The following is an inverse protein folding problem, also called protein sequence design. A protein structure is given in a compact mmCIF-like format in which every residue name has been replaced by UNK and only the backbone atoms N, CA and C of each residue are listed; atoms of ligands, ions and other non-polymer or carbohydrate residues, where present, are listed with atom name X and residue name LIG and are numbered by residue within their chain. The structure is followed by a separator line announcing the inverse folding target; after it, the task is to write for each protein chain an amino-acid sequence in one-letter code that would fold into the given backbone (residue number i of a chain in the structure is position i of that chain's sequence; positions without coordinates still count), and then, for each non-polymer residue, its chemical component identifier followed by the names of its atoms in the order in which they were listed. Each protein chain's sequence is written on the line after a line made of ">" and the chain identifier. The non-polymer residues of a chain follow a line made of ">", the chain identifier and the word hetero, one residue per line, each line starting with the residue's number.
data_IF_508064415626
#
_entry.id   IF_508064415626
#
_cell.length_a   1.000
_cell.length_b   1.000
_cell.length_c   1.000
_cell.angle_alpha   90.00
_cell.angle_beta   90.00
_cell.angle_gamma   90.00
#
_symmetry.space_group_name_H-M   'P 1'
#
loop_
_entity.id
_entity.type
_entity.pdbx_description
1 polymer ?
#
# COMPACT_ATOMS: atom_id res chain seq x y z
N UNK A 1 15.69 -17.84 -17.60
CA UNK A 1 14.78 -17.24 -17.71
C UNK A 1 15.29 -15.30 -17.68
N UNK A 2 15.46 -14.79 -18.57
CA UNK A 2 16.10 -13.48 -18.43
C UNK A 2 15.40 -13.01 -17.36
N UNK A 3 15.56 -11.84 -16.71
CA UNK A 3 14.69 -11.66 -15.67
C UNK A 3 14.83 -10.11 -16.49
N UNK A 4 13.48 -9.31 -16.71
CA UNK A 4 13.37 -8.11 -17.12
C UNK A 4 14.07 -6.88 -16.08
N UNK A 5 14.18 -5.87 -17.14
CA UNK A 5 15.14 -4.75 -16.83
C UNK A 5 14.32 -3.47 -16.37
N UNK A 6 13.01 -4.04 -16.37
CA UNK A 6 11.88 -2.93 -16.14
C UNK A 6 11.99 -2.04 -14.69
N UNK A 7 11.91 -1.53 -13.98
CA UNK A 7 12.08 -0.75 -13.40
C UNK A 7 11.06 0.72 -13.11
N UNK A 8 10.27 0.88 -13.62
CA UNK A 8 9.03 2.04 -14.08
C UNK A 8 8.05 1.04 -14.21
N UNK A 9 6.57 1.04 -13.89
CA UNK A 9 5.87 0.42 -14.38
C UNK A 9 4.52 1.82 -14.18
N UNK A 10 4.08 2.36 -15.24
CA UNK A 10 3.20 3.62 -15.37
C UNK A 10 2.09 3.23 -15.98
N UNK A 11 1.13 2.59 -14.85
CA UNK A 11 -0.48 2.46 -15.22
C UNK A 11 -1.39 3.70 -14.99
N UNK A 12 -1.01 4.70 -14.79
CA UNK A 12 -1.20 5.84 -14.29
C UNK A 12 -2.99 6.26 -15.41
N UNK A 13 -4.34 6.80 -15.04
CA UNK A 13 -5.18 6.88 -15.92
C UNK A 13 -5.55 5.87 -16.52
N UNK A 14 -5.89 4.69 -16.46
CA UNK A 14 -6.19 3.93 -17.15
C UNK A 14 -8.06 3.63 -16.68
N UNK A 15 -8.10 2.51 -17.19
CA UNK A 15 -9.62 1.81 -16.66
C UNK A 15 -9.60 0.63 -15.75
N UNK A 16 -8.28 0.33 -14.81
CA UNK A 16 -7.89 -1.28 -14.82
C UNK A 16 -9.09 -0.76 -13.36
N UNK A 17 -9.79 -2.46 -13.35
CA UNK A 17 -10.65 -2.91 -12.36
C UNK A 17 -10.34 -3.70 -11.09
N UNK A 18 -9.44 -4.45 -12.03
CA UNK A 18 -8.60 -5.66 -10.97
C UNK A 18 -7.07 -5.62 -11.65
N UNK A 19 -6.45 -5.71 -10.67
CA UNK A 19 -4.83 -5.93 -10.12
C UNK A 19 -4.10 -6.43 -9.47
N UNK A 20 -4.04 -7.99 -9.63
CA UNK A 20 -3.42 -8.65 -8.74
C UNK A 20 -2.34 -8.59 -8.80
N UNK A 21 -0.89 -8.43 -7.69
CA UNK A 21 0.29 -8.34 -7.96
C UNK A 21 1.20 -9.43 -8.13
N UNK A 22 0.68 -10.12 -8.38
CA UNK A 22 1.53 -11.43 -8.92
C UNK A 22 1.68 -11.61 -10.49
N UNK A 23 0.94 -10.87 -11.30
CA UNK A 23 1.38 -10.42 -12.58
C UNK A 23 2.83 -9.65 -12.50
N UNK A 24 3.21 -9.07 -11.38
CA UNK A 24 4.69 -8.80 -11.01
C UNK A 24 5.62 -9.55 -11.15
N UNK A 25 5.63 -10.84 -10.95
CA UNK A 25 6.71 -12.21 -10.57
C UNK A 25 7.51 -12.17 -11.93
N UNK A 26 7.34 -11.36 -12.66
CA UNK A 26 8.16 -11.19 -13.89
C UNK A 26 9.78 -9.60 -14.08
N UNK A 27 8.90 -8.90 -13.06
CA UNK A 27 9.75 -7.53 -12.45
C UNK A 27 10.52 -7.51 -11.31
N UNK A 28 11.61 -8.39 -11.06
CA UNK A 28 11.95 -7.82 -9.86
C UNK A 28 12.48 -7.38 -9.44
N UNK A 29 13.07 -6.17 -10.33
CA UNK A 29 13.80 -5.18 -10.30
C UNK A 29 12.86 -3.83 -10.55
N UNK A 30 11.46 -4.17 -10.41
CA UNK A 30 10.39 -2.94 -10.14
C UNK A 30 11.12 -2.08 -8.83
N UNK A 31 10.97 -0.53 -9.16
CA UNK A 31 11.21 0.02 -8.19
C UNK A 31 9.97 0.78 -8.06
N UNK A 32 9.33 1.27 -9.00
CA UNK A 32 7.80 2.12 -8.75
C UNK A 32 6.63 1.52 -9.66
N UNK A 33 6.07 1.42 -8.83
CA UNK A 33 4.25 1.05 -9.59
C UNK A 33 3.63 2.65 -9.43
N UNK A 34 2.96 2.50 -10.57
CA UNK A 34 2.33 4.05 -10.55
C UNK A 34 0.56 3.18 -11.19
N UNK A 35 -0.21 3.03 -10.15
CA UNK A 35 -1.45 2.90 -10.39
C UNK A 35 -2.73 3.91 -10.55
N UNK A 36 -2.12 5.34 -10.29
CA UNK A 36 -3.36 6.01 -9.59
C UNK A 36 -4.24 6.71 -11.22
N UNK A 37 -5.20 7.09 -10.66
CA UNK A 37 -6.51 7.44 -11.48
C UNK A 37 -7.03 6.12 -12.60
N UNK A 38 -7.33 5.23 -11.16
CA UNK A 38 -7.85 3.97 -11.89
C UNK A 38 -9.16 3.26 -11.42
N UNK A 39 -9.84 2.07 -11.40
CA UNK A 39 -10.64 1.39 -10.52
C UNK A 39 -10.39 0.50 -9.79
N UNK A 40 -8.79 0.32 -9.19
CA UNK A 40 -8.77 -0.68 -8.78
C UNK A 40 -9.78 -1.10 -7.63
N UNK A 41 -9.93 -2.43 -7.29
CA UNK A 41 -10.45 -2.11 -5.77
C UNK A 41 -9.91 -2.97 -4.32
N UNK A 42 -9.14 -3.58 -5.28
CA UNK A 42 -7.97 -4.35 -4.03
C UNK A 42 -6.83 -4.41 -4.77
N UNK A 43 -5.89 -3.78 -3.76
CA UNK A 43 -4.36 -4.42 -4.04
C UNK A 43 -3.75 -5.67 -3.33
N UNK A 44 -3.33 -6.70 -3.52
CA UNK A 44 -3.15 -7.53 -2.75
C UNK A 44 -2.00 -8.87 -3.75
N UNK A 45 -1.16 -9.73 -3.76
CA UNK A 45 -1.02 -10.80 -4.33
C UNK A 45 0.30 -11.27 -3.00
N UNK A 46 0.76 -12.56 -3.77
CA UNK A 46 1.90 -13.30 -3.26
C UNK A 46 3.34 -13.11 -4.22
N UNK A 47 4.10 -11.87 -4.27
CA UNK A 47 4.80 -11.37 -5.05
C UNK A 47 6.18 -11.19 -4.52
N UNK A 48 7.50 -11.50 -5.12
CA UNK A 48 9.02 -10.88 -4.50
C UNK A 48 9.33 -9.60 -5.45
N UNK A 49 8.90 -9.04 -4.61
CA UNK A 49 9.40 -6.88 -5.36
C UNK A 49 10.21 -6.32 -4.09
N UNK A 50 11.60 -7.08 -4.25
CA UNK A 50 12.81 -6.23 -3.42
C UNK A 50 13.22 -5.17 -3.84
N UNK A 51 13.15 -4.75 -4.77
CA UNK A 51 13.86 -3.22 -5.32
C UNK A 51 12.27 -2.28 -5.36
N UNK A 52 11.19 -2.79 -4.91
CA UNK A 52 9.66 -1.40 -4.66
C UNK A 52 10.30 -0.86 -3.50
N UNK A 53 10.32 0.68 -4.27
CA UNK A 53 10.59 1.76 -3.31
C UNK A 53 9.34 2.52 -2.87
N UNK A 54 8.80 2.48 -3.99
CA UNK A 54 7.08 3.30 -4.00
C UNK A 54 5.83 2.89 -4.95
N UNK A 55 4.93 2.62 -4.32
CA UNK A 55 3.44 2.83 -4.79
C UNK A 55 2.56 3.42 -4.53
N UNK A 56 2.24 4.13 -5.97
CA UNK A 56 1.17 4.78 -6.29
C UNK A 56 0.23 4.35 -6.37
N UNK A 57 -1.27 4.33 -5.68
CA UNK A 57 -2.37 3.87 -5.58
C UNK A 57 -3.62 5.26 -5.70
N UNK A 58 -3.31 6.21 -5.44
CA UNK A 58 -4.16 7.28 -5.22
C UNK A 58 -5.04 7.32 -6.24
N UNK A 59 -6.68 7.81 -5.87
CA UNK A 59 -7.62 8.21 -6.46
C UNK A 59 -8.13 6.79 -7.33
N UNK A 60 -8.31 5.64 -6.82
CA UNK A 60 -8.59 4.22 -6.91
C UNK A 60 -9.96 3.99 -6.34
N UNK A 61 -10.44 2.85 -5.98
CA UNK A 61 -11.80 2.21 -5.66
C UNK A 61 -11.53 1.44 -4.55
N UNK A 62 -10.12 1.70 -4.11
CA UNK A 62 -9.44 0.19 -3.33
C UNK A 62 -10.35 -0.15 -1.59
N UNK A 63 -11.10 -0.57 -1.57
CA UNK A 63 -11.69 -1.35 -0.38
C UNK A 63 -10.88 -2.32 0.56
N UNK A 64 -9.38 -2.83 -0.03
CA UNK A 64 -8.26 -3.33 0.71
C UNK A 64 -7.00 -3.07 0.01
N UNK A 65 -6.37 -3.22 1.02
CA UNK A 65 -4.79 -2.67 0.65
C UNK A 65 -3.68 -4.12 1.48
N UNK A 66 -3.59 -5.36 1.04
CA UNK A 66 -2.77 -6.07 2.16
C UNK A 66 -1.60 -6.52 1.24
N UNK A 67 -0.64 -6.58 1.49
CA UNK A 67 0.83 -6.33 1.19
C UNK A 67 1.42 -7.79 2.28
N UNK A 68 0.55 -8.62 2.94
CA UNK A 68 1.16 -9.61 3.38
C UNK A 68 1.62 -10.66 3.01
N UNK A 69 1.36 -11.02 1.81
CA UNK A 69 1.97 -12.37 0.95
C UNK A 69 2.96 -11.46 -0.10
N UNK A 70 3.47 -9.99 -0.26
CA UNK A 70 4.58 -9.60 -0.68
C UNK A 70 5.70 -9.36 0.38
N UNK A 71 6.62 -9.54 -0.83
CA UNK A 71 7.99 -9.59 0.55
C UNK A 71 8.42 -7.75 -0.74
N UNK A 72 8.01 -7.17 -0.20
CA UNK A 72 8.53 -5.98 -0.53
C UNK A 72 9.82 -4.95 0.37
N UNK A 73 10.43 -5.63 1.05
CA UNK A 73 11.95 -4.88 2.09
C UNK A 73 12.70 -3.68 1.11
N UNK A 74 12.42 -3.23 0.72
CA UNK A 74 12.98 -1.90 0.05
C UNK A 74 11.13 -0.69 0.03
N UNK A 75 10.13 -1.12 0.14
CA UNK A 75 9.47 -0.24 0.19
C UNK A 75 9.61 0.72 1.15
N UNK A 76 9.65 2.26 1.01
CA UNK A 76 9.64 3.16 1.38
C UNK A 76 8.38 4.40 1.38
N UNK A 77 7.16 4.05 0.40
CA UNK A 77 6.12 5.09 0.31
C UNK A 77 5.30 4.53 -0.02
N UNK A 78 4.07 4.51 0.84
CA UNK A 78 2.83 3.78 -0.41
C UNK A 78 1.62 5.00 0.04
N UNK A 79 1.43 5.74 -1.19
CA UNK A 79 0.19 6.66 -1.53
C UNK A 79 -0.97 6.18 -1.85
N UNK A 80 -2.18 5.45 -1.21
CA UNK A 80 -3.40 5.22 -1.35
C UNK A 80 -4.72 6.76 -1.05
N UNK A 81 -3.93 7.54 -0.85
CA UNK A 81 -5.64 8.56 -0.82
C UNK A 81 -6.30 8.96 -1.91
N UNK A 82 -7.05 8.89 -1.42
CA UNK A 82 -8.55 9.67 -2.03
C UNK A 82 -9.10 8.04 -2.48
N UNK A 83 -9.27 6.79 -1.72
CA UNK A 83 -10.05 5.68 -1.67
C UNK A 83 -10.90 5.53 -1.42
N UNK A 84 -11.35 4.51 -0.87
CA UNK A 84 -12.65 3.48 -0.01
C UNK A 84 -12.30 2.59 0.88
N UNK A 85 -10.83 2.87 1.42
CA UNK A 85 -10.65 1.92 2.68
C UNK A 85 -11.35 2.28 4.03
N UNK A 86 -11.96 1.38 4.38
CA UNK A 86 -12.68 1.36 5.79
C UNK A 86 -11.80 0.78 6.48
N UNK A 87 -10.89 -0.09 6.49
CA UNK A 87 -9.68 -0.72 7.39
C UNK A 87 -8.57 -0.34 7.08
N UNK A 88 -7.99 0.02 7.82
CA UNK A 88 -6.15 -0.06 8.32
C UNK A 88 -5.18 -0.86 6.96
N UNK A 89 -4.61 -0.68 6.31
CA UNK A 89 -3.75 -1.58 5.34
C UNK A 89 -3.51 -2.58 6.21
N UNK A 90 -2.77 -3.65 5.25
CA UNK A 90 -1.78 -4.60 6.58
C UNK A 90 -1.04 -4.37 5.50
N UNK A 91 0.09 -4.51 6.15
CA UNK A 91 1.24 -3.83 5.26
C UNK A 91 2.40 -5.36 5.14
N UNK A 92 2.04 -6.21 6.26
CA UNK A 92 2.60 -7.33 5.88
C UNK A 92 4.33 -7.02 6.95
N UNK A 93 4.55 -7.84 7.35
CA UNK A 93 5.97 -8.18 8.36
C UNK A 93 7.20 -7.52 7.27
N UNK A 94 7.03 -7.88 6.48
CA UNK A 94 8.24 -7.41 4.86
C UNK A 94 8.46 -6.11 4.24
N UNK A 95 7.39 -5.61 4.72
CA UNK A 95 7.26 -3.89 4.75
C UNK A 95 8.00 -3.31 6.24
N UNK A 96 9.29 -3.72 6.16
CA UNK A 96 10.36 -2.90 7.62
C UNK A 96 10.86 -1.70 7.22
N UNK A 97 10.78 -1.00 6.06
CA UNK A 97 11.63 0.16 5.64
C UNK A 97 10.49 1.68 5.03
N UNK A 98 9.37 1.24 5.75
CA UNK A 98 8.39 2.48 5.21
C UNK A 98 8.68 3.51 6.30
N UNK A 99 8.55 4.78 5.19
CA UNK A 99 8.76 5.95 5.54
C UNK A 99 7.73 6.97 5.73
N UNK A 100 6.20 6.45 4.57
CA UNK A 100 5.71 7.87 4.42
C UNK A 100 4.41 6.53 3.83
N UNK A 101 2.93 6.74 4.25
CA UNK A 101 1.87 6.18 4.68
C UNK A 101 0.72 7.24 4.04
N UNK A 102 0.07 7.76 2.78
CA UNK A 102 -0.53 8.54 2.80
C UNK A 102 -1.96 7.50 2.36
N UNK A 103 -3.12 7.83 3.50
CA UNK A 103 -4.17 7.66 3.19
C UNK A 103 -5.96 8.39 3.69
N UNK A 104 -5.11 9.87 3.43
CA UNK A 104 -6.09 10.67 3.10
C UNK A 104 -7.55 10.32 2.30
N UNK A 105 -8.60 10.78 2.77
CA UNK A 105 -9.67 10.98 1.88
C UNK A 105 -9.82 9.75 1.80
N UNK A 106 -9.93 8.71 2.93
CA UNK A 106 -10.61 7.34 2.95
C UNK A 106 -11.81 7.11 3.51
N UNK A 107 -12.31 6.15 4.39
CA UNK A 107 -13.25 5.78 5.47
C UNK A 107 -12.61 4.67 6.47
N UNK A 108 -11.86 5.31 6.79
CA UNK A 108 -10.96 4.32 8.35
C UNK A 108 -12.02 5.45 9.11
N UNK A 109 -11.81 3.75 10.61
CA UNK A 109 -12.78 4.27 11.31
C UNK A 109 -12.35 4.43 12.60
N UNK A 110 -10.78 3.39 12.57
CA UNK A 110 -9.60 3.42 13.47
C UNK A 110 -8.45 3.21 12.66
N UNK A 111 -7.21 3.68 13.75
CA UNK A 111 -6.09 3.19 13.13
C UNK A 111 -5.62 1.71 13.73
N UNK A 112 -4.71 1.15 12.96
CA UNK A 112 -4.49 -0.38 13.58
C UNK A 112 -2.86 -0.03 14.31
N UNK A 113 -2.93 0.10 15.41
CA UNK A 113 -1.87 -0.16 16.32
C UNK A 113 -0.83 -1.04 16.26
N UNK A 114 -1.79 -2.08 15.85
CA UNK A 114 -0.28 -3.49 15.31
C UNK A 114 0.28 -3.38 13.99
N UNK A 115 -0.55 -2.72 13.11
CA UNK A 115 0.07 -2.52 11.97
C UNK A 115 1.04 -1.20 11.76
N UNK A 116 0.91 -0.63 12.99
CA UNK A 116 2.03 0.40 12.78
C UNK A 116 3.00 0.59 13.56
N UNK A 117 3.08 -0.50 14.61
CA UNK A 117 4.03 -0.89 15.58
C UNK A 117 5.26 -1.86 14.66
N UNK A 118 4.51 -2.44 13.69
CA UNK A 118 5.46 -3.02 12.40
C UNK A 118 6.46 -2.16 11.75
N UNK A 119 6.11 -0.89 11.96
CA UNK A 119 6.95 0.40 10.91
C UNK A 119 7.63 1.47 11.75
N UNK A 120 8.83 0.43 12.32
CA UNK A 120 9.41 1.46 13.29
C UNK A 120 10.11 2.82 12.18
N UNK A 121 10.11 2.79 11.18
CA UNK A 121 10.67 3.70 10.33
C UNK A 121 10.10 4.88 9.69
N UNK A 122 8.11 4.49 10.27
CA UNK A 122 7.75 5.30 9.85
C UNK A 122 7.37 6.67 10.35
N UNK A 123 8.33 7.91 9.58
CA UNK A 123 8.31 9.46 9.71
C UNK A 123 7.01 9.88 9.66
N UNK A 124 5.49 9.80 8.28
CA UNK A 124 4.96 10.91 7.79
C UNK A 124 3.71 9.79 7.71
N UNK A 125 2.48 9.39 8.53
CA UNK A 125 1.66 9.06 8.49
C UNK A 125 0.64 10.59 8.08
N UNK A 126 -0.43 10.66 6.69
CA UNK A 126 -1.32 11.16 6.57
C UNK A 126 -2.39 10.09 6.50
N UNK A 127 -3.32 10.75 7.53
CA UNK A 127 -4.83 9.97 7.71
C UNK A 127 -6.19 10.94 7.70
N UNK A 128 -6.16 12.18 7.19
CA UNK A 128 -6.94 13.38 7.39
C UNK A 128 -8.15 13.04 6.15
N UNK A 129 -9.33 13.20 6.64
CA UNK A 129 -10.22 13.82 5.93
C UNK A 129 -10.82 11.62 5.84
N UNK A 130 -10.69 11.14 7.14
CA UNK A 130 -11.33 10.03 7.49
C UNK A 130 -12.29 9.82 8.12
N UNK A 131 -12.92 8.81 8.86
CA UNK A 131 -13.70 8.50 9.59
C UNK A 131 -13.70 8.58 11.30
N UNK A 132 -12.36 8.66 11.86
CA UNK A 132 -11.71 8.15 12.92
C UNK A 132 -12.28 9.09 14.18
N UNK A 133 -12.80 8.16 14.88
CA UNK A 133 -13.23 8.75 16.60
C UNK A 133 -12.57 8.48 17.08
N UNK A 134 -11.55 8.29 17.32
CA UNK A 134 -10.47 7.85 18.36
C UNK A 134 -8.90 8.13 17.51
N UNK A 135 -8.13 8.73 18.16
CA UNK A 135 -6.74 7.98 17.68
C UNK A 135 -6.05 7.38 18.45
N UNK A 136 -5.78 5.76 19.22
CA UNK A 136 -5.12 5.36 20.06
C UNK A 136 -3.79 4.44 19.13
N UNK A 137 -2.90 4.43 19.73
CA UNK A 137 -1.94 3.60 19.33
C UNK A 137 -1.58 2.27 20.40
N UNK A 138 -2.34 2.39 21.53
CA UNK A 138 -2.54 1.32 22.78
C UNK A 138 -3.59 0.64 22.11
N UNK A 139 -3.50 -0.54 22.45
CA UNK A 139 -4.80 -1.37 22.49
C UNK A 139 -5.68 -1.23 24.00
N UNK A 140 -6.52 -0.72 23.33
CA UNK A 140 -7.59 -0.67 24.66
C UNK A 140 -8.43 -1.99 25.15
N UNK A 141 -7.72 -2.75 25.24
CA UNK A 141 -8.14 -3.89 26.09
C UNK A 141 -8.00 -3.68 27.14
N UNK A 142 -9.68 -3.30 27.47
CA UNK A 142 -9.83 -3.69 28.96
C UNK A 142 -11.45 -4.43 29.13
#
# INVERSE_FOLDING_TARGET
>A
MSSSRLEVLNLCSNRIEHFDLDVLRTFPGLKELLLQRNKIVRIAGSVYLPALVTLHAKQNLLSELNLTGCNCSSLLSVYASQNKLSNFPLLGDTVSGLQVLDLNYNQLTACNATELKKQPNLSTLLISNNALKSFSIENNET
#
